data_IF_088573412776
#
_entry.id   IF_088573412776
#
_cell.length_a   1.000
_cell.length_b   1.000
_cell.length_c   1.000
_cell.angle_alpha   90.00
_cell.angle_beta   90.00
_cell.angle_gamma   90.00
#
_symmetry.space_group_name_H-M   'P 1'
#
loop_
_entity.id
_entity.type
_entity.pdbx_description
1 polymer ?
#
# COMPACT_ATOMS: atom_id res chain seq x y z
N UNK A 1 -5.11 10.35 -33.69
CA UNK A 1 -4.08 9.68 -32.70
C UNK A 1 -4.58 9.12 -32.19
N UNK A 2 -5.27 7.80 -32.32
CA UNK A 2 -6.20 6.95 -31.52
C UNK A 2 -4.85 6.46 -30.94
N UNK A 3 -5.10 6.77 -29.57
CA UNK A 3 -4.67 5.14 -28.83
C UNK A 3 -4.87 4.15 -28.08
N UNK A 4 -4.31 3.20 -28.83
CA UNK A 4 -4.84 1.68 -28.43
C UNK A 4 -5.40 1.60 -27.19
N UNK A 5 -6.17 0.56 -26.72
CA UNK A 5 -6.20 0.03 -25.30
C UNK A 5 -5.00 -0.71 -24.38
N UNK A 6 -5.17 -0.31 -23.73
CA UNK A 6 -3.73 -1.08 -22.86
C UNK A 6 -3.94 -2.56 -22.75
N UNK A 7 -3.94 -3.73 -23.46
CA UNK A 7 -4.62 -4.78 -22.76
C UNK A 7 -3.33 -5.37 -21.93
N UNK A 8 -3.40 -5.39 -20.86
CA UNK A 8 -3.02 -6.23 -20.02
C UNK A 8 -3.05 -7.91 -20.20
N UNK A 9 -1.80 -8.19 -21.04
CA UNK A 9 -1.72 -9.64 -21.33
C UNK A 9 -1.01 -10.41 -20.13
N UNK A 10 -1.15 -10.45 -19.08
CA UNK A 10 -0.84 -11.72 -18.31
C UNK A 10 -0.51 -12.73 -18.61
N UNK A 11 0.90 -12.94 -18.76
CA UNK A 11 1.37 -14.08 -19.51
C UNK A 11 1.50 -14.73 -18.01
N UNK A 12 0.70 -15.81 -17.54
CA UNK A 12 1.16 -16.44 -16.44
C UNK A 12 1.88 -17.53 -17.30
N UNK A 13 3.14 -17.17 -17.02
CA UNK A 13 3.89 -18.49 -17.39
C UNK A 13 4.23 -19.43 -16.41
N UNK A 14 3.74 -20.64 -16.07
CA UNK A 14 3.42 -21.94 -15.35
C UNK A 14 4.90 -22.19 -14.76
N UNK A 15 5.10 -21.28 -13.61
CA UNK A 15 6.16 -21.46 -12.71
C UNK A 15 6.12 -22.77 -11.51
N UNK A 16 6.78 -23.81 -11.66
CA UNK A 16 6.90 -24.86 -10.81
C UNK A 16 5.80 -24.02 -8.93
N UNK A 17 4.71 -25.11 -9.12
CA UNK A 17 3.88 -24.55 -8.02
C UNK A 17 4.54 -24.76 -6.77
N UNK A 18 5.16 -24.02 -6.18
CA UNK A 18 5.49 -23.92 -4.57
C UNK A 18 3.50 -23.85 -3.74
N UNK A 19 3.59 -25.34 -3.57
CA UNK A 19 1.99 -25.62 -3.00
C UNK A 19 1.58 -24.50 -1.94
N UNK A 20 0.96 -23.84 -1.98
CA UNK A 20 0.15 -23.14 -0.64
C UNK A 20 -0.57 -23.88 -0.03
N UNK A 21 -0.39 -23.55 1.76
CA UNK A 21 -1.16 -24.57 2.41
C UNK A 21 -2.33 -24.11 2.21
N UNK A 22 -3.52 -25.75 2.13
CA UNK A 22 -4.16 -25.69 1.91
C UNK A 22 -5.59 -24.91 3.25
N UNK A 23 -5.11 -24.57 4.02
CA UNK A 23 -5.73 -24.08 5.43
C UNK A 23 -6.25 -22.88 5.02
N UNK A 24 -5.00 -22.34 4.17
CA UNK A 24 -4.79 -19.97 4.20
C UNK A 24 -5.66 -19.71 3.06
N UNK A 25 -5.57 -20.63 2.08
CA UNK A 25 -6.47 -20.17 0.74
C UNK A 25 -8.27 -20.59 1.38
N UNK A 26 -8.47 -21.52 1.98
CA UNK A 26 -9.90 -21.38 2.57
C UNK A 26 -10.48 -20.44 2.69
N UNK A 27 -9.51 -19.98 4.35
CA UNK A 27 -9.96 -18.51 5.06
C UNK A 27 -10.12 -17.57 4.16
N UNK A 28 -9.46 -17.31 3.52
CA UNK A 28 -9.49 -16.47 2.43
C UNK A 28 -10.73 -16.48 1.55
N UNK A 29 -10.94 -17.49 0.90
CA UNK A 29 -12.42 -17.40 -0.11
C UNK A 29 -13.15 -17.60 0.79
N UNK A 30 -13.48 -17.65 2.22
CA UNK A 30 -14.87 -17.63 2.99
C UNK A 30 -15.05 -16.23 3.40
N UNK A 31 -13.70 -14.94 3.42
CA UNK A 31 -14.07 -13.47 3.36
C UNK A 31 -14.03 -12.85 1.99
N UNK A 32 -13.45 -13.58 1.46
CA UNK A 32 -13.83 -12.82 0.09
C UNK A 32 -14.82 -12.38 -1.04
N UNK A 33 -15.71 -11.60 -0.97
CA UNK A 33 -17.08 -11.75 -1.98
C UNK A 33 -16.79 -12.70 -3.28
N UNK A 34 -18.05 -13.14 -3.34
CA UNK A 34 -17.63 -13.57 -4.92
C UNK A 34 -17.16 -13.24 -6.23
N UNK A 35 -17.52 -11.64 -6.39
CA UNK A 35 -17.09 -11.13 -7.46
C UNK A 35 -15.75 -10.75 -7.76
N UNK A 36 -15.15 -10.96 -6.48
CA UNK A 36 -13.46 -10.91 -6.44
C UNK A 36 -12.97 -12.44 -6.47
N UNK A 37 -13.94 -13.66 -6.80
CA UNK A 37 -12.97 -14.89 -6.70
C UNK A 37 -11.94 -14.75 -7.84
N UNK A 38 -11.81 -14.47 -8.42
CA UNK A 38 -11.03 -14.31 -9.64
C UNK A 38 -9.38 -13.82 -9.51
N UNK A 39 -9.35 -12.99 -8.36
CA UNK A 39 -8.39 -12.22 -7.80
C UNK A 39 -7.84 -13.06 -6.54
N UNK A 40 -8.41 -14.37 -6.36
CA UNK A 40 -7.86 -14.97 -5.03
C UNK A 40 -6.42 -15.46 -5.18
N UNK A 41 -5.49 -15.64 -6.18
CA UNK A 41 -4.26 -15.40 -6.47
C UNK A 41 -3.73 -13.83 -6.43
N UNK A 42 -4.32 -12.87 -5.68
CA UNK A 42 -4.05 -11.79 -5.25
C UNK A 42 -3.19 -11.76 -4.09
N UNK A 43 -3.74 -12.19 -3.36
CA UNK A 43 -4.01 -12.31 -1.81
C UNK A 43 -3.12 -13.30 -1.46
N UNK A 44 -2.18 -13.82 -2.53
CA UNK A 44 -0.99 -14.76 -1.96
C UNK A 44 0.20 -14.52 -2.13
N UNK A 45 0.59 -14.55 -0.45
CA UNK A 45 1.52 -13.84 0.01
C UNK A 45 3.24 -14.26 -0.81
N UNK A 46 3.38 -15.33 -1.42
CA UNK A 46 3.93 -15.66 -1.94
C UNK A 46 4.50 -14.62 -3.37
N UNK A 47 3.18 -14.58 -3.60
CA UNK A 47 2.94 -13.37 -5.02
C UNK A 47 3.41 -11.98 -4.32
N UNK A 48 3.39 -11.67 -3.32
CA UNK A 48 3.37 -10.36 -2.86
C UNK A 48 4.96 -10.24 -2.52
N UNK A 49 5.50 -11.44 -1.85
CA UNK A 49 6.91 -10.73 -1.91
C UNK A 49 7.65 -10.90 -3.01
N UNK A 50 7.54 -11.13 -4.15
CA UNK A 50 8.62 -11.07 -5.45
C UNK A 50 8.20 -9.27 -5.79
N UNK A 51 9.22 -8.66 -5.68
CA UNK A 51 9.51 -7.87 -6.33
C UNK A 51 9.06 -7.49 -7.80
N UNK A 52 8.31 -6.20 -8.14
CA UNK A 52 7.93 -6.72 -9.92
C UNK A 52 9.48 -6.53 -10.40
N UNK A 53 9.33 -7.42 -12.13
CA UNK A 53 11.26 -7.26 -12.45
C UNK A 53 10.76 -5.82 -12.59
N UNK A 54 12.36 -5.49 -12.33
CA UNK A 54 12.92 -4.08 -12.34
C UNK A 54 13.10 -3.71 -14.39
N UNK A 55 12.45 -2.53 -14.34
CA UNK A 55 12.43 -2.14 -15.44
C UNK A 55 13.55 -1.41 -15.86
N UNK A 56 13.55 -0.91 -16.76
CA UNK A 56 14.98 -0.58 -17.88
C UNK A 56 14.68 1.32 -17.49
N UNK A 57 13.42 1.67 -16.43
CA UNK A 57 13.20 3.00 -15.81
C UNK A 57 13.36 3.05 -13.81
N UNK A 58 13.54 2.23 -13.97
CA UNK A 58 13.35 2.25 -12.49
C UNK A 58 14.61 2.77 -12.02
N UNK A 59 13.95 4.25 -11.37
CA UNK A 59 15.63 4.92 -10.52
C UNK A 59 15.76 4.30 -9.55
N UNK A 60 16.74 3.70 -9.43
CA UNK A 60 17.54 3.16 -8.43
C UNK A 60 18.23 4.81 -7.47
N UNK A 61 17.12 4.55 -6.30
CA UNK A 61 17.12 5.91 -5.63
C UNK A 61 18.40 4.92 -4.55
N UNK A 62 19.55 5.14 -4.66
CA UNK A 62 20.78 4.70 -3.96
C UNK A 62 20.79 5.44 -2.79
N UNK A 63 20.38 5.53 -1.65
CA UNK A 63 20.31 5.77 -0.29
C UNK A 63 21.76 5.51 -0.04
N UNK A 64 22.89 6.28 -0.44
CA UNK A 64 24.17 5.93 -0.27
C UNK A 64 24.68 7.39 0.48
N UNK A 65 24.84 7.11 1.65
CA UNK A 65 26.10 8.21 2.32
C UNK A 65 25.35 10.12 2.32
N UNK A 66 23.61 10.62 1.54
CA UNK A 66 23.35 11.44 1.36
C UNK A 66 22.70 12.28 2.56
N UNK A 67 22.60 11.43 3.80
CA UNK A 67 22.10 11.74 5.29
C UNK A 67 22.98 12.01 6.45
N UNK A 68 23.40 13.55 6.53
CA UNK A 68 24.12 13.64 7.57
C UNK A 68 23.83 13.33 8.91
N UNK A 69 24.86 12.67 9.67
CA UNK A 69 24.01 12.02 11.06
C UNK A 69 23.52 12.88 12.04
N UNK A 70 23.62 14.43 11.47
CA UNK A 70 22.46 15.40 12.27
C UNK A 70 20.72 14.71 11.49
N UNK A 71 21.02 14.64 9.80
CA UNK A 71 19.67 14.71 9.20
C UNK A 71 18.88 13.54 9.64
N UNK A 72 19.90 12.63 9.91
CA UNK A 72 19.80 11.19 10.53
C UNK A 72 18.82 10.91 11.84
N UNK A 73 19.22 11.97 12.52
CA UNK A 73 18.66 12.00 14.01
C UNK A 73 17.24 13.06 13.84
N UNK A 74 17.06 13.89 13.35
CA UNK A 74 16.20 14.32 13.27
C UNK A 74 15.29 13.73 12.10
N UNK A 75 15.54 12.80 11.22
CA UNK A 75 14.60 11.90 10.75
C UNK A 75 13.50 10.81 11.97
N UNK A 76 15.13 10.42 12.80
CA UNK A 76 14.63 9.26 13.93
C UNK A 76 13.08 10.49 14.76
N UNK A 77 13.70 11.45 14.90
CA UNK A 77 12.74 11.90 15.96
C UNK A 77 11.26 12.49 15.06
N UNK A 78 11.55 12.64 13.78
CA UNK A 78 10.20 12.74 12.82
C UNK A 78 9.32 11.40 13.23
N UNK A 79 9.92 10.57 12.87
CA UNK A 79 9.04 8.74 12.46
C UNK A 79 8.83 8.91 14.37
N UNK A 80 9.59 8.67 15.45
CA UNK A 80 8.94 8.71 16.71
C UNK A 80 7.74 10.25 17.10
N UNK A 81 8.23 11.70 16.62
CA UNK A 81 6.76 12.01 16.52
C UNK A 81 5.88 11.62 15.81
N UNK A 82 5.84 11.24 14.61
CA UNK A 82 4.75 10.82 13.45
C UNK A 82 4.09 9.43 14.28
N UNK A 83 4.78 8.98 15.07
CA UNK A 83 4.07 7.75 15.27
C UNK A 83 3.82 7.22 16.98
N UNK A 84 4.13 8.72 17.53
CA UNK A 84 4.06 8.17 19.30
C UNK A 84 3.09 9.57 19.68
N UNK A 85 2.71 10.45 18.63
CA UNK A 85 2.13 11.76 19.38
C UNK A 85 0.70 11.42 19.58
N UNK A 86 -0.37 11.78 19.74
CA UNK A 86 -1.08 11.27 19.95
C UNK A 86 -2.52 12.08 18.82
N UNK A 87 -2.19 11.31 17.85
CA UNK A 87 -2.13 11.88 16.24
C UNK A 87 -3.58 11.72 15.97
N UNK A 88 -4.12 10.13 16.86
CA UNK A 88 -5.23 9.64 16.15
C UNK A 88 -6.16 10.08 17.11
N UNK A 89 -7.65 10.88 16.99
CA UNK A 89 -8.95 10.91 17.31
C UNK A 89 -9.88 9.39 17.36
N UNK A 90 -10.31 9.48 18.29
CA UNK A 90 -11.09 8.57 17.88
C UNK A 90 -12.40 8.67 17.10
N UNK A 91 -12.49 7.25 16.29
CA UNK A 91 -13.96 7.82 15.09
C UNK A 91 -15.28 7.63 15.64
N UNK A 92 -15.83 9.31 15.09
CA UNK A 92 -17.21 9.26 15.39
C UNK A 92 -18.36 9.40 14.34
N UNK A 93 -18.82 7.83 13.93
CA UNK A 93 -20.02 7.81 12.56
C UNK A 93 -21.01 9.03 12.31
N UNK A 94 -21.16 9.89 12.89
CA UNK A 94 -21.71 11.06 12.78
C UNK A 94 -20.97 12.82 12.25
N UNK A 95 -19.60 12.12 12.21
CA UNK A 95 -18.83 13.51 11.93
C UNK A 95 -18.47 12.88 10.22
N UNK A 96 -18.23 14.25 9.41
CA UNK A 96 -17.77 13.73 8.10
C UNK A 96 -16.38 13.25 7.81
N UNK A 97 -16.44 12.56 7.29
CA UNK A 97 -14.64 11.93 6.79
C UNK A 97 -13.79 12.74 5.53
N UNK A 98 -12.85 12.72 6.27
CA UNK A 98 -12.39 13.49 4.47
C UNK A 98 -11.00 12.88 4.52
N UNK A 99 -11.03 12.14 3.20
CA UNK A 99 -9.83 11.42 2.62
C UNK A 99 -8.61 12.28 1.41
N UNK A 100 -7.94 12.00 2.38
CA UNK A 100 -6.53 13.08 1.78
C UNK A 100 -6.02 12.13 1.05
N UNK A 101 -5.80 11.96 -0.85
CA UNK A 101 -5.31 10.77 -1.48
C UNK A 101 -3.95 11.82 -2.52
N UNK A 102 -2.93 11.04 -2.42
CA UNK A 102 -2.20 11.01 -3.26
C UNK A 102 -1.54 10.08 -4.06
N UNK A 103 -1.53 10.15 -5.29
CA UNK A 103 -0.76 8.74 -5.77
C UNK A 103 0.58 8.55 -6.89
N UNK A 104 1.38 8.32 -7.27
CA UNK A 104 2.43 7.79 -8.16
C UNK A 104 2.39 6.76 -8.73
N UNK A 105 2.72 6.38 -9.94
CA UNK A 105 2.63 5.05 -10.93
C UNK A 105 2.80 4.05 -10.44
N UNK A 106 3.15 3.48 -9.14
CA UNK A 106 3.27 2.74 -8.32
C UNK A 106 2.91 2.94 -6.63
N UNK A 107 2.71 4.34 -6.60
CA UNK A 107 2.48 4.59 -4.78
C UNK A 107 0.82 5.09 -4.84
N UNK A 108 0.32 4.22 -4.11
CA UNK A 108 -1.22 5.00 -3.33
C UNK A 108 -0.88 5.56 -2.24
N UNK A 109 -0.78 6.50 -1.48
CA UNK A 109 -1.11 7.19 0.05
C UNK A 109 -2.17 7.87 0.32
N UNK A 110 -2.73 7.48 1.60
CA UNK A 110 -3.94 8.39 2.05
C UNK A 110 -4.11 8.53 3.01
N UNK A 111 -4.17 9.80 4.06
CA UNK A 111 -4.52 9.93 5.42
C UNK A 111 -5.99 10.46 5.39
N UNK A 112 -6.83 10.27 6.54
CA UNK A 112 -7.83 10.08 6.74
C UNK A 112 -7.78 10.93 7.80
N UNK A 113 -9.27 11.68 8.16
CA UNK A 113 -9.28 13.22 8.78
C UNK A 113 -11.33 13.03 9.43
N UNK A 114 -11.54 13.45 10.54
CA UNK A 114 -12.58 14.11 10.89
C UNK A 114 -12.68 15.52 11.12
N UNK A 115 -13.33 16.53 11.02
CA UNK A 115 -13.62 17.50 11.32
C UNK A 115 -14.08 17.52 12.69
N UNK A 116 -14.13 18.04 13.55
CA UNK A 116 -14.88 18.36 14.88
C UNK A 116 -14.51 20.08 15.46
N UNK A 117 -15.27 20.20 16.77
CA UNK A 117 -14.85 21.85 16.76
C UNK A 117 -13.80 22.21 17.10
N UNK A 118 -12.41 21.12 17.64
CA UNK A 118 -11.21 22.20 17.72
C UNK A 118 -10.74 21.41 16.19
N UNK A 119 -11.34 21.29 14.91
CA UNK A 119 -10.74 21.04 14.26
C UNK A 119 -10.45 19.78 13.19
N UNK A 120 -9.48 19.92 12.24
CA UNK A 120 -9.66 18.86 11.46
C UNK A 120 -8.42 17.77 12.33
N UNK A 121 -9.09 17.06 12.24
CA UNK A 121 -8.17 15.08 13.39
C UNK A 121 -7.82 14.39 12.87
N UNK A 122 -7.05 13.68 12.31
CA UNK A 122 -6.28 12.38 11.62
C UNK A 122 -7.23 11.42 12.59
N UNK A 123 -7.24 10.48 11.92
CA UNK A 123 -8.34 9.26 12.77
C UNK A 123 -7.77 7.60 11.84
#
# INVERSE_FOLDING_TARGET
MDIPPLSFHVSLEDQPHEEEEPEEIETVHKVVPPSYHQYLGVFSKVKEEKIPPHWTCDHHIELDGLLTPEALSQFQILKEALTTAPTLSHFNPSLPLIVETDAHDFYLAAVMSQVNDSGKNPI
#
